data_IF_511688478983
#
_entry.id   IF_511688478983
#
_cell.length_a   1.000
_cell.length_b   1.000
_cell.length_c   1.000
_cell.angle_alpha   90.00
_cell.angle_beta   90.00
_cell.angle_gamma   90.00
#
_symmetry.space_group_name_H-M   'P 1'
#
loop_
_entity.id
_entity.type
_entity.pdbx_description
1 polymer ?
#
# COMPACT_ATOMS: atom_id res chain seq x y z
N UNK A 1 1.62 -29.68 30.66
CA UNK A 1 2.16 -30.35 29.60
C UNK A 1 1.62 -29.50 28.41
N UNK A 2 3.41 -29.12 27.35
CA UNK A 2 3.23 -28.17 26.35
C UNK A 2 2.24 -28.52 26.10
N UNK A 3 1.52 -27.00 25.10
CA UNK A 3 1.38 -27.41 22.73
C UNK A 3 1.65 -25.57 22.85
N UNK A 4 2.75 -26.11 22.48
CA UNK A 4 2.84 -24.98 21.20
C UNK A 4 2.37 -24.90 20.31
N UNK A 5 1.81 -23.72 19.94
CA UNK A 5 0.91 -23.85 18.54
C UNK A 5 1.32 -22.46 18.07
N UNK A 6 1.86 -22.50 16.83
CA UNK A 6 2.74 -21.75 15.66
C UNK A 6 1.90 -20.31 15.22
N UNK A 7 2.80 -19.35 15.13
CA UNK A 7 2.64 -17.95 15.02
C UNK A 7 2.20 -18.18 13.32
N UNK A 8 1.99 -16.77 12.95
CA UNK A 8 2.15 -16.28 11.40
C UNK A 8 -0.32 -17.05 11.23
N UNK A 9 -1.34 -15.89 11.32
CA UNK A 9 -2.19 -15.74 10.23
C UNK A 9 -2.82 -14.58 10.53
N UNK A 10 -1.94 -13.76 10.65
CA UNK A 10 -2.93 -12.49 10.99
C UNK A 10 -2.97 -11.44 9.73
N UNK A 11 -3.55 -12.02 8.63
CA UNK A 11 -4.09 -11.02 7.75
C UNK A 11 -5.35 -11.60 6.97
N UNK A 12 -6.29 -12.12 7.13
CA UNK A 12 -7.60 -12.49 6.59
C UNK A 12 -8.40 -12.66 7.22
N UNK A 13 -8.81 -13.64 8.32
CA UNK A 13 -9.88 -14.89 9.27
C UNK A 13 -10.10 -13.48 10.32
N UNK A 14 -9.55 -12.19 10.35
CA UNK A 14 -9.62 -11.47 11.63
C UNK A 14 -11.43 -10.35 11.19
N UNK A 15 -11.49 -10.23 9.71
CA UNK A 15 -12.37 -9.68 9.51
C UNK A 15 -14.23 -10.64 9.35
N UNK A 16 -13.64 -11.96 9.23
CA UNK A 16 -14.89 -13.24 9.26
C UNK A 16 -15.53 -13.07 10.75
N UNK A 17 -14.53 -13.52 11.78
CA UNK A 17 -14.36 -14.01 13.27
C UNK A 17 -15.38 -13.23 13.63
N UNK A 18 -15.14 -11.91 13.92
CA UNK A 18 -16.24 -10.56 14.25
C UNK A 18 -17.64 -10.25 13.78
N UNK A 19 -18.37 -11.13 13.43
CA UNK A 19 -19.51 -11.07 13.06
C UNK A 19 -20.50 -11.75 14.21
N UNK A 20 -20.03 -12.38 15.07
CA UNK A 20 -20.94 -13.47 15.85
C UNK A 20 -19.84 -12.57 17.67
N UNK A 21 -19.36 -10.96 17.95
CA UNK A 21 -19.01 -10.40 18.98
C UNK A 21 -19.46 -8.68 18.89
N UNK A 22 -20.57 -8.46 19.54
CA UNK A 22 -20.83 -7.20 19.59
C UNK A 22 -19.79 -6.15 20.31
N UNK A 23 -18.58 -6.03 19.61
CA UNK A 23 -17.45 -5.03 19.52
C UNK A 23 -18.56 -3.65 19.30
N UNK A 24 -18.79 -2.79 19.72
CA UNK A 24 -19.09 -1.31 19.56
C UNK A 24 -17.85 -0.29 19.67
N UNK A 25 -17.01 -0.93 19.18
CA UNK A 25 -15.82 -0.18 19.00
C UNK A 25 -15.18 -0.29 17.68
N UNK A 26 -15.33 1.06 17.00
CA UNK A 26 -14.93 1.68 15.68
C UNK A 26 -14.00 0.76 14.73
N UNK A 27 -14.59 -0.70 14.46
CA UNK A 27 -14.29 -0.94 12.90
C UNK A 27 -13.73 -0.81 12.01
N UNK A 28 -14.46 0.78 11.55
CA UNK A 28 -13.32 1.72 10.73
C UNK A 28 -12.13 1.39 10.91
N UNK A 29 -11.38 1.64 11.76
CA UNK A 29 -10.05 2.06 12.69
C UNK A 29 -9.14 0.57 12.32
N UNK A 30 -9.72 -0.51 11.96
CA UNK A 30 -9.13 -1.41 12.32
C UNK A 30 -8.66 -1.95 10.88
N UNK A 31 -9.80 -1.61 9.69
CA UNK A 31 -9.75 -2.37 8.55
C UNK A 31 -8.99 -1.19 7.14
N UNK A 32 -8.73 -0.08 7.70
CA UNK A 32 -7.61 0.79 7.52
C UNK A 32 -6.53 0.46 6.99
N UNK A 33 -6.30 0.84 5.99
CA UNK A 33 -4.57 0.14 5.31
C UNK A 33 -3.51 1.54 6.27
N UNK A 34 -2.62 0.90 6.65
CA UNK A 34 -2.17 1.97 7.41
C UNK A 34 -1.36 2.52 6.73
N UNK A 35 -1.19 4.20 7.13
CA UNK A 35 -1.05 5.72 6.69
C UNK A 35 0.85 5.58 7.36
N UNK A 36 1.25 5.56 5.76
CA UNK A 36 2.82 5.58 6.15
C UNK A 36 3.57 7.21 5.78
N UNK A 37 3.98 7.74 6.51
CA UNK A 37 4.82 9.19 6.18
C UNK A 37 5.97 8.67 5.78
N UNK A 38 6.09 9.56 4.35
CA UNK A 38 7.10 9.49 3.30
C UNK A 38 7.75 10.57 3.07
N UNK A 39 8.82 11.58 3.74
CA UNK A 39 9.50 12.86 3.12
C UNK A 39 7.86 13.88 3.80
N UNK A 40 7.71 13.12 4.64
CA UNK A 40 6.44 14.83 5.45
C UNK A 40 5.38 14.17 4.66
N UNK A 41 4.39 13.28 3.93
CA UNK A 41 3.71 13.60 2.86
C UNK A 41 3.18 11.65 3.18
N UNK A 42 1.53 12.21 3.85
CA UNK A 42 0.94 10.43 4.51
C UNK A 42 0.19 9.94 2.90
N UNK A 43 0.80 9.00 3.15
CA UNK A 43 0.27 8.00 1.89
C UNK A 43 -0.75 6.59 2.82
N UNK A 44 -1.59 6.61 2.40
CA UNK A 44 -2.45 4.82 2.40
C UNK A 44 -1.70 4.04 1.87
N UNK A 45 -1.77 3.04 2.80
CA UNK A 45 -0.53 1.66 1.98
C UNK A 45 -1.47 0.29 1.64
N UNK A 46 -1.46 -0.11 1.11
CA UNK A 46 -2.63 -1.24 0.92
C UNK A 46 -1.78 -2.77 0.82
N UNK A 47 -0.41 -2.50 1.14
CA UNK A 47 0.67 -3.48 2.03
C UNK A 47 1.63 -3.66 0.79
N UNK A 48 2.27 -5.05 0.75
CA UNK A 48 3.37 -5.69 -0.43
C UNK A 48 2.35 -7.09 -1.08
N UNK A 49 3.12 -6.79 -2.13
CA UNK A 49 1.95 -7.58 -3.46
C UNK A 49 3.21 -8.31 -4.58
N UNK A 50 2.59 -9.75 -4.73
CA UNK A 50 3.99 -10.11 -5.70
C UNK A 50 3.12 -9.48 -7.20
N UNK A 51 4.55 -9.51 -7.54
CA UNK A 51 3.96 -9.10 -9.75
C UNK A 51 4.81 -10.79 -9.97
N UNK A 52 4.65 -10.91 -11.17
CA UNK A 52 4.66 -11.41 -12.21
C UNK A 52 5.16 -10.95 -13.45
N UNK A 53 6.04 -11.78 -14.92
CA UNK A 53 6.03 -11.06 -15.93
C UNK A 53 4.68 -11.06 -16.38
N UNK A 54 3.96 -11.88 -16.48
CA UNK A 54 2.25 -11.19 -17.21
C UNK A 54 1.91 -9.88 -16.47
N UNK A 55 2.50 -8.79 -15.41
CA UNK A 55 2.07 -8.23 -14.76
C UNK A 55 0.56 -7.63 -14.17
N UNK A 56 0.92 -7.37 -12.75
CA UNK A 56 -0.73 -7.09 -12.06
C UNK A 56 -1.28 -5.72 -12.78
N UNK A 57 -0.22 -4.79 -12.73
CA UNK A 57 -0.46 -3.28 -12.53
C UNK A 57 0.38 -2.89 -13.99
N UNK A 58 -0.57 -1.84 -14.65
CA UNK A 58 0.31 -0.55 -15.74
C UNK A 58 1.46 -0.24 -15.33
N UNK A 59 2.88 -0.06 -15.87
CA UNK A 59 3.71 0.51 -16.08
C UNK A 59 3.48 2.12 -16.07
N UNK A 60 3.87 3.03 -15.37
CA UNK A 60 4.08 4.46 -15.94
C UNK A 60 5.07 4.76 -15.86
N UNK A 61 6.23 4.12 -15.56
CA UNK A 61 7.73 5.12 -15.55
C UNK A 61 8.56 4.49 -14.77
N UNK A 62 9.71 5.17 -14.48
CA UNK A 62 10.91 5.31 -13.18
C UNK A 62 11.05 6.46 -12.90
N UNK A 63 11.47 6.40 -11.72
CA UNK A 63 11.85 7.99 -10.79
C UNK A 63 12.49 7.62 -9.70
N UNK A 64 13.97 8.31 -9.82
CA UNK A 64 15.20 7.99 -9.28
C UNK A 64 14.66 8.68 -7.91
N UNK A 65 14.53 10.03 -8.66
CA UNK A 65 14.09 11.30 -7.14
C UNK A 65 12.58 11.17 -6.74
N UNK A 66 12.35 11.18 -5.62
CA UNK A 66 11.34 11.17 -4.59
C UNK A 66 10.11 10.23 -5.64
N UNK A 67 10.78 8.71 -5.88
CA UNK A 67 10.18 7.78 -6.14
C UNK A 67 8.24 7.39 -6.01
N UNK A 68 8.17 7.71 -5.01
CA UNK A 68 6.86 7.50 -4.25
C UNK A 68 5.94 8.68 -4.87
N UNK A 69 6.59 10.12 -4.53
CA UNK A 69 5.87 10.96 -5.36
C UNK A 69 5.97 11.37 -6.34
N UNK A 70 6.56 11.05 -7.30
CA UNK A 70 6.58 11.51 -8.67
C UNK A 70 5.67 9.79 -9.14
N UNK A 71 5.40 9.13 -8.42
CA UNK A 71 4.94 7.90 -8.82
C UNK A 71 3.21 8.24 -8.35
N UNK A 72 2.86 8.60 -7.41
CA UNK A 72 1.55 9.51 -7.09
C UNK A 72 0.85 10.52 -7.71
N UNK A 73 1.80 11.03 -8.25
CA UNK A 73 1.85 12.68 -9.10
C UNK A 73 1.36 12.12 -9.96
N UNK A 74 1.90 11.01 -10.99
CA UNK A 74 1.63 10.43 -12.55
C UNK A 74 0.27 9.78 -12.17
N UNK A 75 0.66 8.70 -11.15
CA UNK A 75 -0.83 7.95 -11.23
C UNK A 75 -2.12 8.64 -11.50
N UNK A 76 -2.32 9.76 -9.94
CA UNK A 76 -3.24 10.72 -10.00
C UNK A 76 -3.85 11.58 -11.31
N UNK A 77 -2.50 12.10 -12.14
CA UNK A 77 -3.10 12.78 -13.45
C UNK A 77 -3.65 11.55 -14.02
N UNK A 78 -2.97 10.55 -14.15
CA UNK A 78 -3.46 9.50 -15.21
C UNK A 78 -5.07 8.73 -14.77
N UNK A 79 -5.39 9.37 -13.91
CA UNK A 79 -6.82 8.93 -12.88
C UNK A 79 -6.85 7.23 -12.57
N UNK A 80 -5.77 7.05 -12.08
CA UNK A 80 -5.77 5.27 -11.09
C UNK A 80 -5.72 5.80 -10.22
N UNK A 81 -6.77 4.63 -9.59
CA UNK A 81 -7.21 4.50 -7.59
C UNK A 81 -5.91 4.38 -7.00
N UNK A 82 -4.96 3.34 -7.81
CA UNK A 82 -3.94 3.00 -6.82
C UNK A 82 -2.37 2.81 -7.73
N UNK A 83 -1.01 3.15 -6.76
CA UNK A 83 0.07 3.32 -7.37
C UNK A 83 1.01 2.58 -6.53
N UNK A 84 1.96 2.01 -6.91
CA UNK A 84 2.51 1.14 -6.54
C UNK A 84 4.01 1.51 -6.44
N UNK A 85 5.04 1.45 -5.87
CA UNK A 85 6.53 0.90 -6.13
C UNK A 85 7.56 -0.37 -6.23
N UNK A 86 7.57 -1.01 -7.44
CA UNK A 86 8.67 -1.85 -7.37
C UNK A 86 10.20 -1.55 -7.28
N UNK A 87 10.91 -2.49 -6.96
CA UNK A 87 12.61 -1.85 -7.17
C UNK A 87 13.15 -0.89 -6.65
N UNK A 88 12.21 -0.38 -6.20
CA UNK A 88 12.83 1.06 -5.40
C UNK A 88 12.67 2.45 -6.34
N UNK A 89 12.25 2.50 -7.54
CA UNK A 89 12.06 3.12 -8.52
C UNK A 89 11.32 2.71 -9.55
N UNK A 90 10.46 1.92 -9.90
CA UNK A 90 9.61 1.91 -10.85
C UNK A 90 8.35 1.77 -10.34
N UNK A 91 7.39 2.79 -11.45
CA UNK A 91 6.39 3.44 -10.64
C UNK A 91 5.15 2.08 -11.67
N UNK A 92 4.15 1.66 -10.85
CA UNK A 92 3.22 1.15 -11.37
C UNK A 92 1.80 1.49 -11.13
N UNK A 93 0.73 1.29 -11.37
CA UNK A 93 -0.24 1.95 -11.04
C UNK A 93 -1.69 0.59 -12.11
N UNK A 94 -3.01 1.33 -11.18
CA UNK A 94 -3.98 0.41 -11.45
C UNK A 94 -5.45 0.56 -10.64
N UNK A 95 -6.10 0.13 -10.95
CA UNK A 95 -7.68 0.34 -10.36
C UNK A 95 -8.28 -0.83 -9.43
N UNK A 96 -9.14 -0.78 -8.45
CA UNK A 96 -9.79 -1.71 -7.88
C UNK A 96 -8.87 -2.77 -7.40
N UNK A 97 -9.06 -3.87 -7.43
CA UNK A 97 -8.18 -5.03 -6.68
C UNK A 97 -7.20 -5.71 -7.76
N UNK A 98 -6.62 -5.06 -9.01
CA UNK A 98 -5.73 -5.31 -10.18
C UNK A 98 -4.31 -5.69 -9.29
N UNK A 99 -3.84 -4.92 -8.38
CA UNK A 99 -2.86 -5.28 -7.31
C UNK A 99 -2.94 -6.52 -6.61
N UNK A 100 -4.38 -7.01 -6.53
CA UNK A 100 -4.24 -8.37 -5.52
C UNK A 100 -4.07 -9.62 -7.00
N UNK A 101 -3.38 -9.70 -7.86
CA UNK A 101 -3.51 -10.69 -8.59
C UNK A 101 -2.53 -11.81 -8.27
N UNK A 102 -1.63 -11.72 -8.09
CA UNK A 102 -1.00 -12.43 -7.86
C UNK A 102 -1.12 -12.73 -6.04
N UNK A 103 -1.41 -12.16 -5.36
CA UNK A 103 -1.31 -12.66 -3.73
C UNK A 103 -0.63 -11.60 -2.99
N UNK A 104 -0.50 -11.98 -1.51
CA UNK A 104 0.37 -11.35 -0.96
C UNK A 104 1.59 -11.55 -0.88
N UNK A 105 2.88 -11.01 -0.74
CA UNK A 105 4.18 -10.71 -0.81
C UNK A 105 4.86 -10.41 0.57
N UNK A 106 6.17 -11.15 0.63
CA UNK A 106 7.17 -10.74 1.66
C UNK A 106 8.16 -10.22 1.50
N UNK A 107 7.93 -9.80 0.66
CA UNK A 107 9.53 -9.63 -0.78
C UNK A 107 9.88 -8.14 -0.21
N UNK A 108 8.81 -7.17 -0.08
CA UNK A 108 9.08 -5.77 -0.02
C UNK A 108 9.64 -5.14 1.11
N UNK A 109 10.70 -4.37 0.44
CA UNK A 109 11.51 -4.00 1.73
C UNK A 109 10.59 -2.72 2.74
N UNK A 110 11.42 -2.62 3.68
CA UNK A 110 10.82 -1.54 4.97
C UNK A 110 10.62 -0.09 4.35
N UNK A 111 11.62 0.00 3.56
CA UNK A 111 11.65 1.52 2.90
C UNK A 111 10.14 2.20 2.35
N UNK A 112 9.55 1.05 2.09
CA UNK A 112 7.78 1.09 1.62
C UNK A 112 8.16 1.54 -0.42
N UNK A 113 8.97 1.04 -0.92
CA UNK A 113 9.30 0.94 -2.16
C UNK A 113 9.38 0.00 -3.19
N UNK A 114 8.71 -1.05 -2.37
CA UNK A 114 8.39 -2.36 -3.15
C UNK A 114 9.86 -3.15 -2.70
N UNK A 115 9.62 -4.09 -3.84
CA UNK A 115 10.77 -5.13 -3.93
C UNK A 115 11.25 -5.67 -5.20
N UNK A 116 12.23 -7.29 -5.44
CA UNK A 116 12.20 -7.57 -6.62
C UNK A 116 11.00 -8.27 -6.91
N UNK A 117 10.39 -8.32 -7.83
CA UNK A 117 9.07 -8.62 -8.10
C UNK A 117 7.59 -8.71 -7.16
N UNK A 118 7.88 -7.78 -6.09
CA UNK A 118 6.92 -7.55 -5.49
C UNK A 118 6.65 -5.81 -5.10
N UNK A 119 5.44 -5.57 -5.56
CA UNK A 119 4.84 -4.05 -5.45
C UNK A 119 4.29 -3.78 -4.05
N UNK A 120 5.35 -2.78 -3.65
CA UNK A 120 4.65 -1.84 -2.55
C UNK A 120 3.23 -1.34 -2.51
N UNK A 121 2.55 -0.98 -2.46
CA UNK A 121 0.78 -0.87 -3.42
C UNK A 121 0.08 0.36 -1.96
N UNK A 122 -0.48 1.76 -2.59
CA UNK A 122 -0.72 2.82 -1.84
C UNK A 122 -2.08 3.14 -2.85
N UNK A 123 -2.90 3.69 -2.21
CA UNK A 123 -4.14 4.67 -2.67
C UNK A 123 -3.69 6.14 -3.42
N UNK A 124 -4.82 6.09 -4.51
CA UNK A 124 -4.19 7.71 -4.77
C UNK A 124 -4.96 8.45 -4.29
N UNK A 125 -5.18 8.90 -3.41
CA UNK A 125 -6.11 10.07 -2.34
C UNK A 125 -5.73 11.46 -2.89
N UNK A 126 -7.00 12.25 -3.21
CA UNK A 126 -7.03 13.61 -3.30
C UNK A 126 -6.53 14.52 -2.51
N UNK A 127 -6.87 14.08 -0.76
CA UNK A 127 -6.35 14.60 0.35
C UNK A 127 -4.66 14.29 0.95
N UNK A 128 -3.75 13.45 0.20
CA UNK A 128 -3.02 13.23 0.26
C UNK A 128 -1.64 14.93 0.90
N UNK A 129 -1.42 14.64 2.44
CA UNK A 129 -1.40 15.90 2.95
C UNK A 129 0.29 15.79 2.73
N UNK A 130 0.66 16.92 1.81
CA UNK A 130 2.21 17.76 1.61
C UNK A 130 1.65 18.59 3.00
N UNK A 131 2.94 17.90 4.34
CA UNK A 131 3.10 18.88 5.45
C UNK A 131 3.61 19.98 5.51
N UNK A 132 4.26 20.10 4.74
CA UNK A 132 5.53 20.93 4.41
C UNK A 132 4.93 22.03 3.82
N UNK A 133 4.02 21.96 2.67
CA UNK A 133 2.87 22.99 2.18
C UNK A 133 1.95 23.20 3.10
N UNK A 134 1.80 22.81 3.71
CA UNK A 134 0.70 22.93 4.96
C UNK A 134 1.19 24.05 6.25
N UNK A 135 2.36 24.04 6.36
CA UNK A 135 2.95 24.93 7.19
C UNK A 135 3.29 26.53 6.39
N UNK A 136 3.15 26.35 5.04
CA UNK A 136 3.76 27.75 4.57
C UNK A 136 2.66 28.45 4.16
N UNK A 137 1.10 28.36 4.66
CA UNK A 137 0.22 28.70 4.58
C UNK A 137 -0.57 28.77 6.38
N UNK A 138 0.21 29.30 7.12
CA UNK A 138 0.47 30.34 8.38
C UNK A 138 0.94 31.34 8.27
#
# INVERSE_FOLDING_TARGET
MKLVVWNVLVNSLVCFVLLFENVSGNLESICKPPKVAYDGIIFEKLGCWEDRPTRALKRLGDFITNPLYNCYIKARNEMYEIFSLQFGYECWAGNGLSYQMFGISNKCEINGRGGSWANEVYKVNNNTLDVNKTAEFR
#
